data_IF_637249637293
#
_entry.id   IF_637249637293
#
_cell.length_a   1.000
_cell.length_b   1.000
_cell.length_c   1.000
_cell.angle_alpha   90.00
_cell.angle_beta   90.00
_cell.angle_gamma   90.00
#
_symmetry.space_group_name_H-M   'P 1'
#
loop_
_entity.id
_entity.type
_entity.pdbx_description
1 polymer ?
#
# COMPACT_ATOMS: atom_id res chain seq x y z
N UNK A 1 11.63 -2.77 -21.31
CA UNK A 1 11.04 -1.47 -21.66
C UNK A 1 9.44 -1.55 -21.51
N UNK A 2 9.25 -1.86 -20.27
CA UNK A 2 7.45 -1.58 -20.11
C UNK A 2 7.71 -1.34 -18.95
N UNK A 3 8.02 0.13 -18.40
CA UNK A 3 8.02 0.69 -17.18
C UNK A 3 6.46 1.70 -17.70
N UNK A 4 6.12 1.51 -16.86
CA UNK A 4 5.47 3.19 -16.74
C UNK A 4 3.86 3.82 -17.76
N UNK A 5 3.03 2.53 -17.20
CA UNK A 5 1.29 3.10 -17.82
C UNK A 5 0.58 3.47 -17.24
N UNK A 6 0.72 3.30 -15.89
CA UNK A 6 -0.05 4.12 -15.04
C UNK A 6 0.14 5.56 -13.90
N UNK A 7 1.74 5.86 -14.35
CA UNK A 7 2.39 7.06 -13.34
C UNK A 7 0.97 8.29 -14.30
N UNK A 8 1.08 8.45 -15.57
CA UNK A 8 0.60 9.26 -16.38
C UNK A 8 -1.17 9.35 -15.62
N UNK A 9 -1.27 8.85 -15.40
CA UNK A 9 -3.06 8.99 -15.09
C UNK A 9 -3.57 9.46 -13.92
N UNK A 10 -2.60 9.96 -13.34
CA UNK A 10 -3.07 10.19 -11.56
C UNK A 10 -2.55 11.54 -11.75
N UNK A 11 -1.82 11.94 -12.63
CA UNK A 11 -0.84 13.65 -12.72
C UNK A 11 -1.85 14.24 -13.44
N UNK A 12 -2.84 14.03 -13.75
CA UNK A 12 -3.53 15.30 -15.19
C UNK A 12 -4.94 15.86 -14.39
N UNK A 13 -4.74 15.95 -13.43
CA UNK A 13 -5.90 16.92 -12.71
C UNK A 13 -5.12 17.88 -12.38
N UNK A 14 -4.09 18.32 -12.03
CA UNK A 14 -4.04 19.65 -11.71
C UNK A 14 -2.85 20.47 -12.89
N UNK A 15 -3.80 21.03 -13.67
CA UNK A 15 -2.99 21.79 -15.04
C UNK A 15 -2.50 23.07 -14.37
N UNK A 16 -1.62 23.85 -14.68
CA UNK A 16 -1.53 24.84 -15.45
C UNK A 16 -0.11 25.83 -14.73
N UNK A 17 1.06 25.61 -14.79
CA UNK A 17 2.11 26.63 -15.68
C UNK A 17 3.20 25.88 -14.94
N UNK A 18 4.47 26.17 -16.07
CA UNK A 18 6.01 26.12 -16.26
C UNK A 18 6.95 26.16 -15.01
N UNK A 19 6.91 24.88 -14.39
CA UNK A 19 8.83 24.62 -14.32
C UNK A 19 9.08 23.49 -14.44
N UNK A 20 10.09 23.17 -15.81
CA UNK A 20 10.37 21.73 -16.23
C UNK A 20 11.62 20.79 -15.20
N UNK A 21 11.30 20.87 -14.04
CA UNK A 21 12.14 20.37 -13.07
C UNK A 21 11.56 19.61 -11.74
N UNK A 22 10.47 19.05 -11.96
CA UNK A 22 10.14 17.79 -11.11
C UNK A 22 10.93 16.92 -11.11
N UNK A 23 12.00 16.97 -9.86
CA UNK A 23 12.74 15.86 -8.98
C UNK A 23 11.47 14.81 -8.63
N UNK A 24 11.85 13.40 -9.51
CA UNK A 24 10.91 12.57 -9.35
C UNK A 24 11.47 12.24 -7.69
N UNK A 25 10.35 12.57 -6.91
CA UNK A 25 10.04 11.89 -5.58
C UNK A 25 10.15 10.35 -5.20
N UNK A 26 11.33 10.08 -4.66
CA UNK A 26 11.71 8.58 -4.49
C UNK A 26 10.79 8.33 -3.93
N UNK A 27 9.90 6.98 -4.25
CA UNK A 27 8.53 6.36 -3.30
C UNK A 27 9.32 5.84 -1.99
N UNK A 28 8.21 5.80 -1.21
CA UNK A 28 8.50 5.58 0.39
C UNK A 28 7.81 4.43 0.52
N UNK A 29 6.48 4.46 -0.05
CA UNK A 29 5.84 3.26 0.14
C UNK A 29 5.36 2.42 -1.88
N UNK A 30 5.48 1.38 -1.57
CA UNK A 30 5.09 0.48 -2.74
C UNK A 30 3.86 -0.01 -2.17
N UNK A 31 2.73 0.40 -3.47
CA UNK A 31 1.25 -0.62 -3.20
C UNK A 31 1.64 -1.46 -4.75
N UNK A 32 1.31 -3.12 -3.99
CA UNK A 32 1.52 -3.62 -5.02
C UNK A 32 0.19 -4.82 -5.11
N UNK A 33 0.00 -5.39 -6.26
CA UNK A 33 -1.60 -6.30 -6.30
C UNK A 33 -1.10 -7.44 -7.17
N UNK A 34 -1.90 -8.45 -6.37
CA UNK A 34 -2.02 -9.66 -7.16
C UNK A 34 -2.47 -9.96 -8.66
N UNK A 35 -3.73 -8.95 -9.00
CA UNK A 35 -4.09 -8.89 -10.05
C UNK A 35 -4.75 -7.09 -10.34
N UNK A 36 -4.76 -6.96 -11.41
CA UNK A 36 -5.63 -5.42 -12.00
C UNK A 36 -6.78 -5.57 -11.32
N UNK A 37 -7.77 -6.20 -11.26
CA UNK A 37 -8.89 -6.63 -10.65
C UNK A 37 -8.84 -6.23 -8.94
N UNK A 38 -7.96 -6.00 -8.38
CA UNK A 38 -7.80 -5.66 -7.06
C UNK A 38 -7.89 -4.00 -6.67
N UNK A 39 -7.11 -3.60 -8.36
CA UNK A 39 -7.31 -1.81 -8.06
C UNK A 39 -8.28 -1.40 -7.22
N UNK A 40 -9.79 -1.73 -7.14
CA UNK A 40 -10.66 -0.80 -7.00
C UNK A 40 -10.70 -0.95 -5.55
N UNK A 41 -9.94 -2.06 -4.63
CA UNK A 41 -9.29 -1.89 -3.44
C UNK A 41 -8.43 -1.21 -2.88
N UNK A 42 -7.60 -0.97 -3.63
CA UNK A 42 -6.07 -1.02 -3.47
C UNK A 42 -6.28 0.39 -3.74
N UNK A 43 -6.71 1.24 -4.66
CA UNK A 43 -6.68 2.92 -4.74
C UNK A 43 -7.04 3.17 -3.54
N UNK A 44 -7.85 3.23 -2.71
CA UNK A 44 -7.84 3.60 -1.28
C UNK A 44 -6.97 3.43 -0.36
N UNK A 45 -5.70 3.17 -0.97
CA UNK A 45 -4.34 3.44 0.29
C UNK A 45 -3.76 4.22 -0.74
N UNK A 46 -3.55 4.26 -2.14
CA UNK A 46 -3.41 5.17 -2.83
C UNK A 46 -3.40 6.55 -2.79
N UNK A 47 -4.89 6.60 -2.32
CA UNK A 47 -5.92 8.17 -2.27
C UNK A 47 -5.31 8.66 -0.92
N UNK A 48 -4.95 7.64 0.66
CA UNK A 48 -4.83 8.37 1.42
C UNK A 48 -3.28 8.62 1.39
N UNK A 49 -2.74 7.85 0.93
CA UNK A 49 -1.29 8.44 0.83
C UNK A 49 -0.76 9.29 -0.15
N UNK A 50 -1.53 9.95 -0.76
CA UNK A 50 -1.54 11.40 -1.54
C UNK A 50 -2.16 12.21 -0.71
N UNK A 51 -3.18 12.05 0.08
CA UNK A 51 -3.80 13.16 0.98
C UNK A 51 -2.26 13.33 2.26
N UNK A 52 -2.07 11.99 2.66
CA UNK A 52 -1.01 12.20 4.00
C UNK A 52 0.58 13.40 3.00
N UNK A 53 0.82 13.29 1.21
CA UNK A 53 1.88 13.64 1.25
C UNK A 53 2.96 12.97 0.67
N UNK A 54 2.62 11.70 1.26
CA UNK A 54 3.35 10.47 1.12
C UNK A 54 3.92 9.63 -0.01
N UNK A 55 4.74 9.98 -0.79
CA UNK A 55 5.51 9.63 -2.18
C UNK A 55 5.33 7.98 -2.36
N UNK A 56 4.52 7.40 -3.31
CA UNK A 56 4.32 6.05 -3.56
C UNK A 56 4.43 5.57 -4.78
N UNK A 57 4.44 4.48 -5.28
CA UNK A 57 4.66 3.71 -6.30
C UNK A 57 2.98 2.45 -6.61
N UNK A 58 2.65 2.43 -7.71
CA UNK A 58 1.41 1.30 -7.16
C UNK A 58 2.02 0.23 -9.00
N UNK A 59 2.09 -0.67 -8.46
CA UNK A 59 2.31 -1.88 -9.29
C UNK A 59 1.77 -3.33 -9.14
N UNK A 60 1.24 -4.17 -10.74
CA UNK A 60 0.56 -5.14 -10.34
C UNK A 60 1.47 -6.23 -10.71
N UNK A 61 1.83 -7.40 -9.44
CA UNK A 61 2.85 -8.32 -9.46
C UNK A 61 2.10 -10.07 -9.04
N UNK A 62 2.13 -10.64 -9.83
CA UNK A 62 1.40 -12.00 -9.16
C UNK A 62 2.39 -12.57 -8.70
N UNK A 63 2.43 -13.47 -7.88
CA UNK A 63 3.46 -14.06 -6.98
C UNK A 63 2.75 -15.66 -7.76
N UNK A 64 2.02 -16.36 -8.35
CA UNK A 64 1.84 -17.52 -9.20
C UNK A 64 2.29 -17.27 -10.61
N UNK A 65 1.98 -15.94 -11.60
CA UNK A 65 2.34 -15.73 -12.61
C UNK A 65 3.88 -14.98 -13.35
N UNK A 66 4.19 -13.95 -12.13
CA UNK A 66 4.99 -13.45 -12.47
C UNK A 66 6.21 -13.35 -11.40
N UNK A 67 6.69 -14.55 -10.58
CA UNK A 67 7.75 -15.10 -9.76
C UNK A 67 8.63 -14.44 -9.90
N UNK A 68 9.32 -14.36 -11.06
CA UNK A 68 11.06 -13.43 -10.75
C UNK A 68 10.10 -12.27 -10.83
N UNK A 69 9.88 -11.60 -10.97
CA UNK A 69 9.47 -10.41 -11.05
C UNK A 69 9.09 -10.09 -9.38
N UNK A 70 8.28 -10.57 -8.72
CA UNK A 70 7.83 -10.01 -7.55
C UNK A 70 9.14 -10.55 -7.07
N UNK A 71 10.18 -11.52 -6.67
CA UNK A 71 11.89 -11.44 -6.51
C UNK A 71 12.56 -10.24 -6.54
N UNK A 72 12.72 -9.94 -7.95
CA UNK A 72 13.45 -9.06 -8.21
C UNK A 72 12.90 -7.97 -7.46
N UNK A 73 11.91 -7.17 -7.41
CA UNK A 73 11.05 -6.54 -6.62
C UNK A 73 11.32 -6.19 -5.32
N UNK A 74 11.29 -7.66 -5.01
CA UNK A 74 11.18 -7.53 -3.08
C UNK A 74 13.01 -7.23 -3.08
N UNK A 75 14.07 -7.89 -3.27
CA UNK A 75 15.46 -7.69 -3.42
C UNK A 75 15.47 -6.43 -3.45
N UNK A 76 15.23 -5.49 -4.66
CA UNK A 76 15.46 -4.50 -5.21
C UNK A 76 14.94 -3.00 -4.34
N UNK A 77 13.98 -3.55 -3.61
CA UNK A 77 12.88 -2.57 -2.82
C UNK A 77 13.59 -1.74 -1.70
N UNK A 78 14.26 -1.89 -0.76
CA UNK A 78 15.30 -1.22 -0.12
C UNK A 78 16.17 -0.37 -0.31
N UNK A 79 16.69 -0.95 -1.49
CA UNK A 79 18.07 -0.28 -2.26
C UNK A 79 17.25 0.84 -3.04
N UNK A 80 16.32 0.87 -3.74
CA UNK A 80 15.10 2.16 -4.22
C UNK A 80 14.92 2.98 -3.38
N UNK A 81 14.84 3.13 -2.21
CA UNK A 81 14.26 3.74 -1.32
C UNK A 81 13.09 4.11 -0.36
N UNK A 82 12.39 2.83 -0.45
CA UNK A 82 11.37 2.27 -0.31
C UNK A 82 11.26 1.53 1.73
N UNK A 83 10.58 2.48 2.26
CA UNK A 83 10.60 2.38 3.69
C UNK A 83 8.90 1.05 4.13
N UNK A 84 8.20 0.90 3.24
CA UNK A 84 6.95 -0.18 3.58
C UNK A 84 6.42 -0.31 2.70
N UNK A 85 5.96 -1.82 2.01
CA UNK A 85 5.40 -2.27 1.11
C UNK A 85 3.84 -2.98 1.54
N UNK A 86 2.93 -2.14 0.91
CA UNK A 86 1.71 -2.72 0.93
C UNK A 86 1.06 -4.01 -0.25
N UNK A 87 0.63 -4.82 0.30
CA UNK A 87 0.73 -5.94 -0.55
C UNK A 87 -0.93 -6.53 -0.61
N UNK A 88 -1.68 -6.78 -1.66
CA UNK A 88 -2.80 -7.06 -1.66
C UNK A 88 -2.79 -8.35 -2.54
N UNK A 89 -3.71 -9.13 -2.08
CA UNK A 89 -4.35 -10.50 -2.85
C UNK A 89 -5.13 -11.18 -2.22
N UNK A 90 -5.92 -11.75 -3.42
CA UNK A 90 -7.16 -12.81 -3.12
C UNK A 90 -6.96 -14.09 -2.92
N UNK A 91 -8.18 -15.14 -2.79
CA UNK A 91 -7.90 -16.40 -3.18
C UNK A 91 -6.75 -16.93 -2.28
N UNK A 92 -6.11 -17.61 -2.58
CA UNK A 92 -4.51 -18.19 -1.87
C UNK A 92 -3.59 -17.48 -1.84
N UNK A 93 -4.04 -16.24 -1.16
CA UNK A 93 -3.37 -14.96 -1.42
C UNK A 93 -1.77 -14.96 -1.03
N UNK A 94 -1.01 -15.54 -1.56
CA UNK A 94 0.60 -16.38 -1.37
C UNK A 94 1.57 -14.54 -1.51
N UNK A 95 1.08 -13.63 -2.41
CA UNK A 95 2.25 -12.44 -2.67
C UNK A 95 2.30 -11.01 -1.46
N UNK A 96 1.85 -11.42 -0.97
CA UNK A 96 2.62 -10.85 0.70
C UNK A 96 3.54 -11.80 1.32
N UNK A 97 3.22 -12.38 1.72
CA UNK A 97 4.14 -13.73 2.23
C UNK A 97 5.09 -13.83 1.42
N UNK A 98 5.42 -14.22 0.08
CA UNK A 98 6.41 -14.45 -0.81
C UNK A 98 7.10 -13.16 -0.84
N UNK A 99 6.84 -11.77 -0.89
CA UNK A 99 7.19 -10.69 -1.00
C UNK A 99 7.96 -10.56 0.44
N UNK A 100 7.20 -10.42 1.85
CA UNK A 100 7.63 -10.78 3.07
C UNK A 100 9.26 -11.79 3.23
N UNK A 101 9.75 -12.54 1.93
CA UNK A 101 10.18 -13.54 2.44
C UNK A 101 11.66 -12.83 1.82
N UNK A 102 11.56 -12.07 1.02
CA UNK A 102 12.36 -11.28 0.15
C UNK A 102 13.22 -10.09 0.26
N UNK A 103 12.56 -9.51 1.26
CA UNK A 103 13.11 -8.40 2.28
C UNK A 103 12.50 -7.98 3.76
N UNK A 104 13.57 -7.56 3.83
CA UNK A 104 13.66 -6.83 5.64
C UNK A 104 12.71 -5.48 5.78
N UNK A 105 12.30 -5.06 4.97
CA UNK A 105 11.29 -4.35 5.12
C UNK A 105 9.60 -4.84 5.59
N UNK A 106 8.99 -3.71 6.56
CA UNK A 106 7.93 -4.47 6.81
C UNK A 106 6.94 -4.44 5.50
N UNK A 107 6.02 -5.30 5.73
CA UNK A 107 5.39 -5.56 4.69
C UNK A 107 3.62 -6.11 4.85
N UNK A 108 2.44 -4.96 4.65
CA UNK A 108 1.32 -5.12 5.11
C UNK A 108 0.62 -6.33 3.96
N UNK A 109 -0.34 -7.03 4.32
CA UNK A 109 -1.05 -7.25 3.58
C UNK A 109 -2.64 -7.29 3.76
N UNK A 110 -2.94 -7.30 2.44
CA UNK A 110 -4.55 -6.56 2.19
C UNK A 110 -4.94 -8.09 1.56
N UNK A 111 -5.71 -8.92 2.63
CA UNK A 111 -6.74 -9.74 1.92
C UNK A 111 -7.84 -8.86 1.35
N UNK A 112 -8.00 -9.56 0.16
CA UNK A 112 -9.01 -8.88 -1.25
C UNK A 112 -10.16 -9.94 -1.00
N UNK A 113 -11.39 -9.48 -1.03
CA UNK A 113 -12.87 -10.36 -1.09
C UNK A 113 -12.57 -11.22 -2.25
N UNK A 114 -12.97 -12.20 -2.41
CA UNK A 114 -13.02 -13.00 -3.74
C UNK A 114 -14.00 -14.12 -3.00
N UNK A 115 -13.90 -15.52 -3.71
CA UNK A 115 -14.32 -16.63 -2.51
C UNK A 115 -14.15 -16.57 -1.79
N UNK A 116 -15.50 -17.45 -0.67
CA UNK A 116 -15.10 -17.40 0.76
C UNK A 116 -15.41 -16.19 1.11
N UNK A 117 -15.74 -15.23 0.41
CA UNK A 117 -15.31 -13.80 1.04
C UNK A 117 -14.34 -13.27 1.54
N UNK A 118 -13.31 -13.58 1.00
CA UNK A 118 -11.84 -13.50 1.88
C UNK A 118 -11.42 -14.19 2.89
N UNK A 119 -11.97 -15.31 3.52
CA UNK A 119 -11.38 -15.59 4.52
C UNK A 119 -10.50 -16.62 4.40
N UNK A 120 -10.52 -17.24 2.70
CA UNK A 120 -9.08 -18.06 2.35
C UNK A 120 -7.89 -16.96 2.33
N UNK A 121 -7.90 -15.90 1.95
CA UNK A 121 -6.99 -14.21 1.47
C UNK A 121 -6.35 -14.18 2.83
N UNK A 122 -7.33 -13.70 3.72
CA UNK A 122 -6.52 -13.61 5.29
C UNK A 122 -6.06 -14.47 5.90
N UNK A 123 -6.62 -15.75 5.60
CA UNK A 123 -5.57 -16.88 6.50
C UNK A 123 -4.62 -17.18 5.92
N UNK A 124 -4.59 -17.19 4.58
CA UNK A 124 -3.06 -17.10 3.58
C UNK A 124 -2.56 -16.27 3.95
N UNK A 125 -2.53 -14.94 4.54
CA UNK A 125 -1.44 -14.04 4.44
C UNK A 125 -1.26 -13.88 5.49
N UNK A 126 -2.16 -14.35 7.44
CA UNK A 126 -1.72 -13.80 8.51
C UNK A 126 -1.13 -14.53 9.27
N UNK A 127 -1.33 -16.13 8.34
CA UNK A 127 -0.97 -17.66 8.94
C UNK A 127 0.83 -18.15 8.11
N UNK A 128 1.52 -16.44 9.01
CA UNK A 128 2.70 -16.53 8.25
C UNK A 128 4.14 -17.58 9.48
N UNK A 129 4.72 -18.04 8.57
CA UNK A 129 5.99 -19.13 9.42
C UNK A 129 6.85 -18.08 10.60
N UNK A 130 7.15 -18.54 11.66
CA UNK A 130 8.35 -17.74 12.79
C UNK A 130 9.41 -17.18 11.52
N UNK A 131 9.38 -16.09 11.49
CA UNK A 131 11.08 -14.83 11.16
C UNK A 131 10.39 -14.42 10.35
N UNK A 132 9.02 -14.52 9.61
CA UNK A 132 8.74 -13.74 8.02
C UNK A 132 7.69 -13.22 8.69
N UNK A 133 7.35 -12.15 9.12
CA UNK A 133 6.15 -11.63 9.53
C UNK A 133 5.27 -10.70 8.21
N UNK A 134 3.81 -10.74 7.96
CA UNK A 134 3.50 -9.75 7.44
C UNK A 134 2.52 -9.06 8.41
N UNK A 135 2.30 -7.61 8.60
CA UNK A 135 1.49 -6.69 9.19
C UNK A 135 -0.11 -7.07 8.53
N UNK A 136 -0.95 -8.02 8.82
CA UNK A 136 -2.48 -8.26 8.13
C UNK A 136 -3.55 -7.28 8.59
N UNK A 137 -4.38 -6.67 8.40
CA UNK A 137 -5.15 -5.75 7.77
C UNK A 137 -6.53 -6.34 7.55
N UNK A 138 -7.78 -5.90 7.80
CA UNK A 138 -8.63 -6.52 7.51
C UNK A 138 -9.73 -6.93 5.92
N UNK A 139 -10.38 -7.82 5.69
CA UNK A 139 -10.64 -8.09 4.27
C UNK A 139 -11.01 -6.41 3.89
N UNK A 140 -10.63 -6.56 2.76
CA UNK A 140 -10.25 -4.93 1.90
C UNK A 140 -10.26 -3.83 2.24
N UNK A 141 -9.34 -3.88 3.37
CA UNK A 141 -9.15 -3.04 4.56
C UNK A 141 -7.84 -2.00 3.82
N UNK A 142 -7.36 -1.83 2.76
CA UNK A 142 -6.42 -1.25 2.34
C UNK A 142 -6.44 0.51 2.90
N UNK A 143 -7.35 1.09 3.18
CA UNK A 143 -7.31 2.25 3.36
C UNK A 143 -6.61 2.28 4.91
N UNK A 144 -6.86 1.30 6.03
CA UNK A 144 -6.31 0.74 7.00
C UNK A 144 -4.86 0.61 6.64
N UNK A 145 -4.40 -0.12 5.70
CA UNK A 145 -2.86 -0.45 5.34
C UNK A 145 -2.30 0.59 5.11
N UNK A 146 -2.50 1.62 4.07
CA UNK A 146 -1.93 3.15 3.97
C UNK A 146 -1.64 3.65 5.81
N UNK A 147 -2.69 3.75 6.20
CA UNK A 147 -2.71 4.16 7.64
C UNK A 147 -1.72 3.64 8.49
N UNK A 148 -1.75 2.52 8.67
CA UNK A 148 -0.62 1.49 8.88
C UNK A 148 0.95 1.48 8.31
N UNK A 149 1.26 2.28 7.22
CA UNK A 149 2.38 2.46 6.57
C UNK A 149 2.66 3.72 7.10
N UNK A 150 1.76 4.73 6.85
CA UNK A 150 1.96 5.87 7.19
C UNK A 150 3.12 6.49 8.89
N UNK A 151 1.74 5.40 9.53
CA UNK A 151 2.14 5.39 10.80
C UNK A 151 3.96 4.80 10.95
N UNK A 152 3.95 3.73 10.32
CA UNK A 152 6.01 3.17 10.57
C UNK A 152 6.09 4.24 10.04
N UNK A 153 6.64 5.22 9.13
CA UNK A 153 6.91 6.06 8.78
C UNK A 153 7.22 7.42 9.64
N UNK A 154 5.73 7.69 10.27
CA UNK A 154 5.97 8.77 11.30
C UNK A 154 6.55 8.49 12.54
N UNK A 155 7.12 7.53 12.83
CA UNK A 155 8.28 7.45 13.93
C UNK A 155 9.32 8.11 13.32
N UNK A 156 10.03 8.03 12.66
CA UNK A 156 11.15 9.08 12.10
C UNK A 156 10.42 10.64 11.60
N UNK A 157 9.03 10.42 11.01
CA UNK A 157 8.79 11.89 10.27
C UNK A 157 8.20 12.61 11.63
N UNK A 158 8.53 13.69 11.84
CA UNK A 158 7.61 14.44 13.18
C UNK A 158 6.67 15.19 12.66
N UNK A 159 6.77 15.69 10.93
CA UNK A 159 5.50 16.76 10.08
C UNK A 159 4.39 15.47 9.55
N UNK A 160 4.90 14.07 9.42
CA UNK A 160 3.47 13.69 8.92
C UNK A 160 2.88 12.78 10.92
N UNK A 161 3.89 12.45 11.51
CA UNK A 161 3.21 12.42 12.46
C UNK A 161 1.44 13.30 13.20
N UNK A 162 2.11 14.73 12.57
CA UNK A 162 1.82 15.40 13.31
C UNK A 162 -0.21 15.52 12.24
N UNK A 163 0.20 15.25 10.85
CA UNK A 163 -0.83 15.03 9.88
C UNK A 163 -1.60 14.18 10.37
N UNK A 164 -1.22 12.79 10.93
CA UNK A 164 -2.21 11.63 11.28
C UNK A 164 -2.79 12.07 12.74
N UNK A 165 -1.99 13.03 13.53
CA UNK A 165 -2.91 13.13 14.80
C UNK A 165 -4.07 14.24 13.88
N UNK A 166 -4.09 14.96 13.15
CA UNK A 166 -4.85 15.66 12.75
C UNK A 166 -6.37 14.90 12.26
N UNK A 167 -5.19 13.75 10.81
CA UNK A 167 -6.22 13.02 10.62
C UNK A 167 -7.53 12.13 11.62
N UNK A 168 -6.57 11.67 12.76
CA UNK A 168 -7.46 11.20 13.62
C UNK A 168 -8.70 11.83 14.30
N UNK A 169 -8.03 13.39 14.95
CA UNK A 169 -9.41 14.58 15.46
C UNK A 169 -10.31 14.15 14.64
N UNK A 170 -10.59 14.83 12.91
CA UNK A 170 -10.93 14.43 11.95
C UNK A 170 -12.69 13.87 11.79
N UNK A 171 -11.64 12.43 12.23
CA UNK A 171 -12.55 11.13 12.22
C UNK A 171 -13.31 10.84 13.46
N UNK A 172 -12.64 11.37 14.43
CA UNK A 172 -13.38 11.71 15.84
C UNK A 172 -14.88 12.87 15.43
N UNK A 173 -14.39 13.99 15.12
CA UNK A 173 -15.49 14.97 14.93
C UNK A 173 -16.47 14.37 14.33
N UNK A 174 -16.36 13.73 13.33
CA UNK A 174 -17.09 13.39 11.95
C UNK A 174 -18.47 12.27 12.83
N UNK A 175 -17.89 11.36 13.96
CA UNK A 175 -18.94 10.89 14.64
C UNK A 175 -19.57 11.64 15.68
N UNK A 176 -18.61 12.75 16.38
CA UNK A 176 -19.40 13.25 17.67
C UNK A 176 -20.57 13.95 16.68
N UNK A 177 -20.62 14.48 15.33
CA UNK A 177 -21.44 15.69 14.74
C UNK A 177 -22.47 14.75 14.34
N UNK A 178 -22.18 13.60 13.90
CA UNK A 178 -23.42 12.17 13.68
C UNK A 178 -24.74 12.53 14.65
N UNK A 179 -24.24 12.27 16.27
CA UNK A 179 -24.54 12.38 17.43
C UNK A 179 -25.51 13.12 17.68
N UNK A 180 -25.49 14.38 17.04
CA UNK A 180 -25.90 15.83 17.20
C UNK A 180 -26.90 15.99 16.34
N UNK A 181 -27.33 14.83 15.55
CA UNK A 181 -28.47 15.50 14.49
C UNK A 181 -29.63 14.38 15.34
#
# INVERSE_FOLDING_TARGET
RHTCLYMETILSHTNNDMDNTKTALTPLVSIIMGSTSDLPVMEKAAKFLDEMEIPFEMNAFSAHRTPQEVENFARTAAERGLRVIIAGAGMAAALPGVVAAGTTLPVIGVPIKGMLDGLDALLSIVQMPPGIPVATVGVNGALNAAILAAQMIALGDKELAQRLVVHKEKLKEKIVKANCE
#
